data_IF_786765900352
#
_entry.id   IF_786765900352
#
_cell.length_a   1.000
_cell.length_b   1.000
_cell.length_c   1.000
_cell.angle_alpha   90.00
_cell.angle_beta   90.00
_cell.angle_gamma   90.00
#
_symmetry.space_group_name_H-M   'P 1'
#
loop_
_entity.id
_entity.type
_entity.pdbx_description
1 polymer ?
#
# COMPACT_ATOMS: atom_id res chain seq x y z
N UNK A 1 -86.69 -11.90 36.49
CA UNK A 1 -87.39 -13.04 36.58
C UNK A 1 -86.80 -14.06 35.23
N UNK A 2 -85.78 -15.09 35.21
CA UNK A 2 -84.89 -15.74 36.10
C UNK A 2 -83.65 -16.12 35.19
N UNK A 3 -82.76 -16.26 35.77
CA UNK A 3 -81.63 -16.89 35.81
C UNK A 3 -80.61 -18.08 34.62
N UNK A 4 -79.83 -18.07 34.56
CA UNK A 4 -78.98 -19.12 33.79
C UNK A 4 -77.95 -18.70 33.16
N UNK A 5 -76.54 -19.60 33.86
CA UNK A 5 -74.99 -19.57 33.62
C UNK A 5 -74.55 -20.48 32.79
N UNK A 6 -73.24 -20.29 32.18
CA UNK A 6 -72.29 -20.72 31.63
C UNK A 6 -72.10 -20.95 29.90
N UNK A 7 -71.21 -20.89 29.42
CA UNK A 7 -69.71 -21.26 29.26
C UNK A 7 -69.29 -20.96 28.16
N UNK A 8 -67.86 -19.91 28.00
CA UNK A 8 -66.43 -20.27 26.84
C UNK A 8 -66.27 -21.33 26.53
N UNK A 9 -66.15 -21.98 25.30
CA UNK A 9 -65.23 -22.87 24.96
C UNK A 9 -63.93 -21.83 23.62
N UNK A 10 -63.03 -22.01 24.13
CA UNK A 10 -61.84 -21.78 22.78
C UNK A 10 -61.55 -22.77 21.63
N UNK A 11 -61.74 -22.83 20.84
CA UNK A 11 -61.08 -23.90 19.88
C UNK A 11 -59.64 -23.58 19.94
N UNK A 12 -58.65 -24.60 19.81
CA UNK A 12 -57.30 -25.11 19.60
C UNK A 12 -57.27 -25.31 17.92
N UNK A 13 -56.57 -24.80 17.39
CA UNK A 13 -55.87 -25.23 16.51
C UNK A 13 -54.34 -26.10 16.56
N UNK A 14 -54.20 -27.60 16.75
CA UNK A 14 -53.25 -28.09 16.88
C UNK A 14 -51.91 -27.55 15.59
N UNK A 15 -51.09 -27.28 16.73
CA UNK A 15 -49.43 -27.35 16.12
C UNK A 15 -49.46 -28.82 15.10
N UNK A 16 -48.64 -28.10 13.93
CA UNK A 16 -48.10 -29.45 13.17
C UNK A 16 -46.49 -30.21 14.09
N UNK A 17 -46.58 -30.95 15.07
CA UNK A 17 -45.26 -31.46 15.51
C UNK A 17 -44.43 -31.89 13.92
N UNK A 18 -43.55 -31.48 14.57
CA UNK A 18 -42.05 -31.62 13.50
C UNK A 18 -41.66 -33.03 13.53
N UNK A 19 -41.52 -33.74 12.91
CA UNK A 19 -41.00 -34.98 13.29
C UNK A 19 -40.09 -35.09 13.66
N UNK A 20 -39.59 -35.70 14.92
CA UNK A 20 -38.41 -35.91 15.61
C UNK A 20 -37.66 -36.96 14.80
N UNK A 21 -37.82 -37.62 13.72
CA UNK A 21 -37.39 -38.11 12.80
C UNK A 21 -35.71 -36.94 11.89
N UNK A 22 -36.71 -36.06 11.15
CA UNK A 22 -36.05 -34.81 10.57
C UNK A 22 -35.57 -34.10 11.18
N UNK A 23 -35.39 -33.81 12.77
CA UNK A 23 -34.94 -32.91 13.58
C UNK A 23 -33.51 -33.62 13.66
N UNK A 24 -33.63 -35.13 14.11
CA UNK A 24 -32.18 -36.16 14.21
C UNK A 24 -31.12 -35.85 13.07
N UNK A 25 -32.09 -36.40 11.86
CA UNK A 25 -31.35 -35.93 10.67
C UNK A 25 -30.89 -34.58 10.64
N UNK A 26 -31.40 -33.29 10.42
CA UNK A 26 -30.70 -31.83 10.63
C UNK A 26 -29.64 -32.13 11.59
N UNK A 27 -29.51 -32.76 12.79
CA UNK A 27 -28.47 -32.38 13.38
C UNK A 27 -27.50 -32.97 13.33
N UNK A 28 -27.64 -34.72 12.79
CA UNK A 28 -26.41 -35.61 12.06
C UNK A 28 -25.75 -34.86 10.88
N UNK A 29 -26.38 -33.77 9.88
CA UNK A 29 -26.13 -33.04 8.63
C UNK A 29 -24.73 -31.94 9.47
N UNK A 30 -25.55 -31.16 10.27
CA UNK A 30 -24.70 -30.03 10.67
C UNK A 30 -23.13 -31.11 11.56
N UNK A 31 -23.81 -31.69 12.44
CA UNK A 31 -22.80 -32.45 12.91
C UNK A 31 -21.18 -32.99 11.67
N UNK A 32 -22.04 -33.36 10.75
CA UNK A 32 -20.94 -34.34 10.08
C UNK A 32 -20.39 -32.53 9.08
N UNK A 33 -20.83 -31.63 8.80
CA UNK A 33 -20.25 -30.40 8.15
C UNK A 33 -19.16 -29.69 9.52
N UNK A 34 -19.71 -29.76 10.46
CA UNK A 34 -18.80 -29.57 11.29
C UNK A 34 -17.25 -30.22 11.68
N UNK A 35 -17.39 -31.53 11.47
CA UNK A 35 -16.30 -32.28 11.77
C UNK A 35 -15.65 -31.96 10.40
N UNK A 36 -16.36 -32.37 8.77
CA UNK A 36 -15.79 -32.05 7.73
C UNK A 36 -14.74 -30.41 7.56
N UNK A 37 -15.30 -29.51 8.09
CA UNK A 37 -14.62 -28.06 8.18
C UNK A 37 -13.65 -28.23 9.64
N UNK A 38 -13.87 -28.69 10.64
CA UNK A 38 -12.70 -29.42 11.40
C UNK A 38 -11.63 -29.66 10.86
N UNK A 39 -11.79 -31.06 9.63
CA UNK A 39 -10.59 -31.98 9.15
C UNK A 39 -9.90 -30.88 7.96
N UNK A 40 -10.79 -30.35 7.60
CA UNK A 40 -10.44 -29.17 6.56
C UNK A 40 -9.37 -27.87 7.36
N UNK A 41 -9.72 -27.54 7.78
CA UNK A 41 -8.90 -26.89 8.71
C UNK A 41 -7.44 -27.19 9.19
N UNK A 42 -7.66 -28.33 9.61
CA UNK A 42 -6.44 -28.95 10.66
C UNK A 42 -5.69 -29.54 9.07
N UNK A 43 -5.99 -29.94 7.98
CA UNK A 43 -5.27 -30.48 6.84
C UNK A 43 -4.64 -29.19 6.22
N UNK A 44 -5.39 -28.20 6.28
CA UNK A 44 -4.77 -26.62 5.82
C UNK A 44 -4.03 -25.98 6.95
N UNK A 45 -3.80 -26.68 8.54
CA UNK A 45 -3.08 -26.16 9.21
C UNK A 45 -1.89 -27.20 8.84
N UNK A 46 -1.84 -28.55 8.74
CA UNK A 46 -0.77 -29.52 8.50
C UNK A 46 0.10 -28.75 6.91
N UNK A 47 -0.85 -28.59 6.28
CA UNK A 47 0.13 -28.02 4.67
C UNK A 47 1.15 -26.95 4.99
N UNK A 48 0.17 -25.98 5.94
CA UNK A 48 0.94 -24.73 6.27
C UNK A 48 2.46 -24.63 7.23
N UNK A 49 2.26 -25.85 7.79
CA UNK A 49 3.52 -26.40 8.78
C UNK A 49 4.61 -27.15 8.61
N UNK A 50 4.22 -27.91 7.10
CA UNK A 50 4.99 -28.85 6.29
C UNK A 50 5.56 -28.01 4.66
N UNK A 51 5.03 -26.80 4.50
CA UNK A 51 5.24 -26.32 3.81
C UNK A 51 6.91 -25.70 3.58
N UNK A 52 7.51 -26.20 2.32
CA UNK A 52 9.36 -26.45 1.95
C UNK A 52 9.39 -24.79 2.16
N UNK A 53 8.93 -23.81 2.81
CA UNK A 53 9.56 -22.67 2.69
C UNK A 53 10.88 -23.18 2.84
N UNK A 54 11.82 -22.53 2.14
CA UNK A 54 13.18 -23.45 1.78
C UNK A 54 14.34 -22.47 2.95
N UNK A 55 14.31 -22.74 3.72
CA UNK A 55 15.55 -23.25 4.95
C UNK A 55 17.06 -23.60 4.13
N UNK A 56 17.12 -23.19 2.83
CA UNK A 56 18.71 -23.51 2.48
C UNK A 56 19.74 -22.62 3.12
N UNK A 57 19.47 -23.14 3.91
CA UNK A 57 20.95 -22.49 5.19
C UNK A 57 22.19 -23.25 4.90
N UNK A 58 22.90 -22.46 3.73
CA UNK A 58 24.26 -23.56 3.74
C UNK A 58 25.18 -23.26 4.75
N UNK A 59 25.43 -24.06 5.48
CA UNK A 59 26.25 -23.75 6.74
C UNK A 59 27.63 -23.47 6.49
N UNK A 60 27.89 -22.27 6.09
CA UNK A 60 29.71 -21.84 5.47
C UNK A 60 30.29 -22.39 7.16
N UNK A 61 30.51 -23.31 7.14
CA UNK A 61 31.75 -23.61 7.78
C UNK A 61 32.94 -22.27 7.88
N UNK A 62 33.03 -20.76 8.69
CA UNK A 62 34.13 -20.48 9.07
C UNK A 62 33.66 -18.79 9.86
N UNK A 63 32.59 -18.77 9.67
CA UNK A 63 31.77 -17.61 10.12
C UNK A 63 31.79 -17.59 11.80
N UNK A 64 33.16 -16.87 12.36
CA UNK A 64 33.70 -16.81 14.03
C UNK A 64 32.76 -15.38 14.61
N UNK A 65 31.62 -15.77 14.51
CA UNK A 65 30.58 -14.45 14.61
C UNK A 65 29.36 -14.79 14.79
N UNK A 66 28.42 -13.97 15.49
CA UNK A 66 27.13 -14.01 15.51
C UNK A 66 26.50 -13.67 14.15
N UNK A 67 26.36 -14.77 13.42
CA UNK A 67 25.37 -14.34 12.07
C UNK A 67 24.55 -14.02 12.50
N UNK A 68 23.15 -12.62 12.07
CA UNK A 68 21.91 -12.63 12.15
C UNK A 68 21.38 -12.17 10.98
N UNK A 69 20.81 -13.44 10.63
CA UNK A 69 20.23 -12.92 9.68
C UNK A 69 18.78 -12.88 9.47
N UNK A 70 18.32 -11.73 9.04
CA UNK A 70 16.74 -11.12 9.26
C UNK A 70 16.15 -11.51 7.79
N UNK A 71 15.31 -12.39 8.00
CA UNK A 71 13.82 -12.80 6.94
C UNK A 71 12.86 -11.99 6.97
N UNK A 72 12.37 -11.40 6.20
CA UNK A 72 11.43 -10.64 6.27
C UNK A 72 10.12 -11.91 5.32
N UNK A 73 9.56 -12.20 5.60
CA UNK A 73 8.34 -12.32 4.93
C UNK A 73 7.82 -11.26 4.44
N UNK A 74 6.94 -11.28 3.13
CA UNK A 74 6.43 -10.39 2.23
C UNK A 74 5.23 -10.71 2.21
N UNK A 75 4.28 -9.85 2.33
CA UNK A 75 2.87 -9.83 1.91
C UNK A 75 2.51 -9.60 0.76
N UNK A 76 2.02 -9.76 -0.19
CA UNK A 76 1.60 -9.49 -1.54
C UNK A 76 -0.01 -9.42 -1.36
N UNK A 77 -0.67 -7.56 -2.17
CA UNK A 77 -1.93 -7.68 -2.27
C UNK A 77 -2.01 -8.08 -3.62
N UNK A 78 -2.66 -8.78 -4.48
CA UNK A 78 -3.02 -8.72 -5.42
C UNK A 78 -4.09 -7.70 -6.23
N UNK A 79 -4.10 -7.20 -7.47
CA UNK A 79 -5.43 -6.86 -8.26
C UNK A 79 -5.70 -5.05 -7.62
N UNK A 80 -4.99 -4.67 -6.55
CA UNK A 80 -5.03 -3.67 -5.91
C UNK A 80 -5.54 -2.12 -6.89
N UNK A 81 -6.40 -1.76 -6.93
CA UNK A 81 -6.30 0.00 -7.59
C UNK A 81 -5.77 1.04 -6.74
N UNK A 82 -4.98 1.44 -7.38
CA UNK A 82 -4.13 2.67 -7.01
C UNK A 82 -4.62 3.76 -7.78
N UNK A 83 -5.88 4.80 -6.84
CA UNK A 83 -6.30 5.89 -7.29
C UNK A 83 -5.73 7.51 -6.92
N UNK A 84 -5.40 8.03 -7.64
CA UNK A 84 -4.12 9.17 -7.66
C UNK A 84 -5.29 10.48 -8.00
N UNK A 85 -5.40 11.45 -7.17
CA UNK A 85 -6.35 12.45 -7.11
C UNK A 85 -5.39 13.38 -8.03
N UNK A 86 -5.01 14.34 -9.17
CA UNK A 86 -4.13 15.09 -9.27
C UNK A 86 -5.03 16.57 -9.51
N UNK A 87 -4.52 17.79 -9.10
CA UNK A 87 -5.29 18.98 -8.86
C UNK A 87 -4.46 19.55 -10.23
N UNK A 88 -4.94 20.69 -11.04
CA UNK A 88 -5.15 21.46 -11.66
C UNK A 88 -3.38 21.95 -11.32
N UNK A 89 -2.33 21.85 -12.61
CA UNK A 89 -1.02 22.43 -12.15
C UNK A 89 -0.37 20.96 -11.85
N UNK A 90 0.95 21.16 -11.06
CA UNK A 90 2.04 20.20 -10.32
C UNK A 90 1.66 19.49 -9.39
N UNK A 91 2.02 18.70 -9.10
CA UNK A 91 0.96 17.61 -8.21
C UNK A 91 2.60 16.28 -7.93
N UNK A 92 2.88 16.15 -6.50
CA UNK A 92 4.17 15.55 -6.43
C UNK A 92 3.36 14.27 -5.82
N UNK A 93 3.66 12.88 -6.65
CA UNK A 93 3.09 11.79 -6.36
C UNK A 93 3.59 10.60 -6.23
N UNK A 94 3.11 9.34 -5.84
CA UNK A 94 3.73 8.09 -5.77
C UNK A 94 2.60 7.20 -6.28
N UNK A 95 3.11 5.98 -6.56
CA UNK A 95 2.31 4.72 -6.45
C UNK A 95 2.89 3.37 -5.94
N UNK A 96 2.32 3.41 -5.00
CA UNK A 96 2.72 1.61 -4.61
C UNK A 96 2.00 0.33 -5.54
N UNK A 97 1.09 0.97 -6.13
CA UNK A 97 0.80 -0.29 -7.53
C UNK A 97 1.93 -0.92 -8.50
N UNK A 98 2.32 -1.74 -8.03
CA UNK A 98 3.73 -2.22 -9.53
C UNK A 98 2.70 -3.21 -10.83
N UNK A 99 2.49 -2.21 -11.45
CA UNK A 99 1.49 -2.72 -12.75
C UNK A 99 2.99 -4.22 -13.43
N UNK A 100 2.27 -5.13 -14.04
CA UNK A 100 2.82 -5.65 -15.15
C UNK A 100 3.73 -5.10 -16.57
N UNK A 101 3.36 -3.90 -17.08
CA UNK A 101 4.16 -3.24 -17.58
C UNK A 101 4.03 -1.94 -16.86
N UNK A 102 5.40 -1.39 -16.56
CA UNK A 102 6.16 -0.58 -15.84
C UNK A 102 6.77 0.72 -16.88
N UNK A 103 6.34 0.75 -18.28
CA UNK A 103 6.72 1.70 -19.28
C UNK A 103 5.83 3.11 -18.70
N UNK A 104 6.64 4.06 -19.01
CA UNK A 104 5.31 5.31 -18.36
C UNK A 104 5.01 5.66 -19.26
N UNK A 105 4.02 5.28 -20.25
CA UNK A 105 3.28 5.73 -21.13
C UNK A 105 2.41 4.88 -20.64
N UNK A 106 2.64 3.87 -20.36
CA UNK A 106 1.41 2.76 -19.76
C UNK A 106 0.66 3.59 -18.58
N UNK A 107 1.78 3.50 -17.85
CA UNK A 107 1.45 4.21 -16.46
C UNK A 107 0.61 5.31 -16.20
N UNK A 108 0.76 6.58 -17.28
CA UNK A 108 -0.27 7.83 -17.83
C UNK A 108 -1.24 7.34 -18.26
N UNK A 109 -1.68 6.15 -18.73
CA UNK A 109 -2.67 6.13 -20.20
C UNK A 109 -3.96 6.54 -19.83
N UNK A 110 -4.24 7.25 -18.33
CA UNK A 110 -5.31 7.61 -18.08
C UNK A 110 -5.39 9.20 -17.78
N UNK A 111 -4.65 9.88 -18.40
CA UNK A 111 -4.34 11.07 -18.13
C UNK A 111 -4.50 12.12 -19.08
N UNK A 112 -4.70 11.75 -20.68
CA UNK A 112 -4.86 12.26 -21.65
C UNK A 112 -6.25 12.39 -21.55
N UNK A 113 -6.95 14.00 -22.08
CA UNK A 113 -6.24 14.78 -23.04
C UNK A 113 -5.50 15.49 -21.96
N UNK A 114 -5.57 15.25 -20.50
CA UNK A 114 -5.35 16.64 -19.47
C UNK A 114 -3.65 16.74 -19.33
N UNK A 115 -3.19 15.24 -19.48
CA UNK A 115 -1.52 14.74 -19.34
C UNK A 115 -1.01 16.08 -19.85
N UNK A 116 0.02 17.14 -19.02
CA UNK A 116 0.67 17.62 -20.05
C UNK A 116 2.64 17.24 -19.61
N UNK A 117 3.04 16.93 -18.55
CA UNK A 117 4.42 15.87 -18.17
C UNK A 117 4.67 15.13 -17.00
N UNK A 118 5.17 14.15 -17.17
CA UNK A 118 5.86 13.64 -15.86
C UNK A 118 7.34 13.46 -15.76
N UNK A 119 7.96 13.83 -14.53
CA UNK A 119 9.46 13.95 -14.06
C UNK A 119 9.77 13.22 -13.17
N UNK A 120 10.92 12.62 -12.52
CA UNK A 120 11.25 12.03 -11.84
C UNK A 120 12.43 12.25 -11.53
N UNK A 121 13.49 12.31 -10.57
CA UNK A 121 14.72 12.70 -9.72
C UNK A 121 15.53 11.61 -8.90
N UNK A 122 16.61 11.21 -9.78
CA UNK A 122 18.06 10.24 -9.34
C UNK A 122 18.70 10.91 -9.03
N UNK A 123 18.67 10.92 -7.55
CA UNK A 123 19.88 11.31 -6.45
C UNK A 123 21.25 10.99 -7.02
N UNK A 124 21.07 10.12 -7.55
CA UNK A 124 22.81 8.76 -7.44
C UNK A 124 23.41 9.31 -8.88
N UNK A 125 22.52 9.90 -9.63
CA UNK A 125 23.22 10.45 -10.93
C UNK A 125 24.14 12.05 -11.09
N UNK A 126 25.27 11.72 -11.39
CA UNK A 126 26.28 12.43 -12.13
C UNK A 126 26.39 13.66 -12.52
N UNK A 127 25.76 13.41 -13.45
CA UNK A 127 25.60 14.55 -14.26
C UNK A 127 23.90 14.68 -15.43
N UNK A 128 23.18 13.52 -15.04
CA UNK A 128 22.04 13.37 -15.77
C UNK A 128 20.49 13.22 -14.69
N UNK A 129 20.26 13.92 -13.13
CA UNK A 129 19.70 13.88 -12.45
C UNK A 129 18.17 13.38 -12.34
N UNK A 130 17.65 14.37 -13.48
CA UNK A 130 16.31 14.75 -13.46
C UNK A 130 15.93 13.83 -15.34
N UNK A 131 14.27 12.76 -14.81
CA UNK A 131 13.75 12.01 -15.89
C UNK A 131 12.99 12.78 -16.52
N UNK A 132 12.87 12.75 -17.84
CA UNK A 132 11.14 13.62 -17.81
C UNK A 132 10.80 12.78 -19.22
N UNK A 133 8.99 12.96 -19.53
CA UNK A 133 8.20 12.58 -20.79
C UNK A 133 7.06 13.09 -20.06
N UNK A 134 6.98 14.08 -21.76
CA UNK A 134 5.73 14.80 -22.50
C UNK A 134 5.96 14.83 -23.40
N UNK A 135 4.77 14.61 -23.91
CA UNK A 135 4.30 13.45 -25.37
C UNK A 135 4.17 15.11 -26.23
N UNK A 136 3.92 16.23 -25.82
CA UNK A 136 3.28 17.46 -26.67
C UNK A 136 4.65 18.16 -26.40
N UNK A 137 5.74 17.98 -25.65
CA UNK A 137 6.97 18.87 -26.02
C UNK A 137 7.56 19.06 -27.50
N UNK A 138 8.08 20.01 -27.75
CA UNK A 138 9.40 20.52 -28.88
C UNK A 138 10.33 19.44 -28.78
N UNK A 139 10.66 18.90 -30.33
CA UNK A 139 11.19 17.55 -30.52
C UNK A 139 12.83 18.11 -29.62
N UNK A 140 13.48 18.93 -29.21
CA UNK A 140 14.43 18.76 -28.35
C UNK A 140 14.26 18.44 -27.30
N UNK A 141 13.15 18.41 -26.42
CA UNK A 141 13.11 18.02 -25.30
C UNK A 141 13.52 16.44 -25.20
N UNK A 142 14.26 15.89 -23.96
CA UNK A 142 14.90 14.91 -23.89
C UNK A 142 13.86 13.84 -23.09
N UNK A 143 13.36 13.05 -23.99
CA UNK A 143 12.12 12.29 -23.25
C UNK A 143 13.03 10.89 -22.80
N UNK A 144 13.73 10.81 -21.43
CA UNK A 144 14.67 9.50 -20.88
C UNK A 144 13.99 8.81 -19.67
N UNK A 145 12.40 9.45 -19.08
CA UNK A 145 11.90 8.41 -17.93
C UNK A 145 11.27 7.57 -18.89
N UNK A 146 11.73 6.74 -19.06
CA UNK A 146 11.16 5.40 -19.59
C UNK A 146 10.56 4.24 -19.22
N UNK A 147 10.57 4.48 -17.53
CA UNK A 147 9.82 3.74 -16.51
C UNK A 147 9.22 4.05 -15.62
N UNK A 148 8.31 3.91 -14.97
CA UNK A 148 7.85 3.81 -13.58
C UNK A 148 7.89 3.03 -12.53
N UNK A 149 8.95 2.97 -11.16
CA UNK A 149 9.29 2.56 -9.93
C UNK A 149 8.61 2.55 -9.35
N UNK A 150 7.80 1.79 -8.42
CA UNK A 150 7.20 2.06 -6.97
C UNK A 150 8.12 2.97 -6.17
N UNK A 151 8.98 2.75 -6.08
CA UNK A 151 10.45 3.61 -5.57
C UNK A 151 10.09 4.99 -5.74
N UNK A 152 10.05 5.30 -6.88
CA UNK A 152 10.54 6.83 -7.27
C UNK A 152 9.37 7.63 -6.79
N UNK A 153 9.60 8.88 -6.59
CA UNK A 153 8.64 10.01 -6.56
C UNK A 153 8.46 10.68 -8.06
N UNK A 154 7.37 11.19 -8.44
CA UNK A 154 7.30 11.61 -9.96
C UNK A 154 6.12 13.37 -9.15
N UNK A 155 7.04 14.43 -10.13
CA UNK A 155 6.78 15.29 -10.53
C UNK A 155 5.62 15.32 -11.67
N UNK A 156 3.83 15.35 -11.51
CA UNK A 156 3.07 15.41 -12.57
C UNK A 156 2.49 16.56 -12.98
N UNK A 157 2.60 17.24 -13.95
CA UNK A 157 1.82 17.90 -14.63
C UNK A 157 0.76 17.81 -15.42
N UNK A 158 -0.87 18.74 -15.35
CA UNK A 158 -2.06 18.64 -15.69
C UNK A 158 -2.43 19.75 -16.00
N UNK A 159 -3.15 19.95 -17.09
CA UNK A 159 -3.95 21.50 -17.31
C UNK A 159 -5.58 21.29 -17.09
N UNK A 160 -5.53 20.05 -16.21
CA UNK A 160 -6.96 19.81 -15.70
C UNK A 160 -7.33 18.91 -14.25
N UNK A 161 -8.13 19.40 -13.56
CA UNK A 161 -8.15 18.04 -12.29
C UNK A 161 -8.17 16.54 -13.22
N UNK A 162 -7.93 15.86 -12.52
CA UNK A 162 -7.39 14.24 -13.17
C UNK A 162 -7.64 13.61 -12.18
N UNK A 163 -7.69 12.01 -12.73
CA UNK A 163 -7.21 11.14 -11.83
C UNK A 163 -6.51 10.07 -12.88
N UNK A 164 -5.01 9.66 -12.02
CA UNK A 164 -4.52 8.66 -12.22
C UNK A 164 -4.92 7.65 -11.98
N UNK A 165 -5.46 6.31 -12.82
CA UNK A 165 -5.78 5.08 -11.91
C UNK A 165 -4.20 4.24 -12.51
N UNK A 166 -4.48 3.47 -11.62
CA UNK A 166 -3.16 2.15 -11.96
C UNK A 166 -3.46 0.84 -11.75
N UNK A 167 -3.82 -0.25 -11.69
CA UNK A 167 -3.72 -1.79 -11.52
C UNK A 167 -2.66 -2.22 -10.83
N UNK A 168 -2.53 -2.98 -10.26
CA UNK A 168 -1.16 -3.84 -9.94
C UNK A 168 -1.00 -4.22 -8.59
N UNK A 169 0.26 -5.05 -7.82
CA UNK A 169 0.52 -5.89 -6.88
C UNK A 169 0.79 -4.75 -5.96
N UNK A 170 0.42 -4.61 -4.64
CA UNK A 170 1.35 -4.04 -3.69
C UNK A 170 1.96 -5.16 -2.59
N UNK A 171 3.14 -4.70 -2.53
CA UNK A 171 3.89 -5.39 -1.72
C UNK A 171 4.80 -4.93 -0.47
N UNK A 172 4.68 -5.75 0.76
CA UNK A 172 5.26 -4.98 1.80
C UNK A 172 5.72 -5.95 2.35
N UNK A 173 7.19 -5.96 3.05
CA UNK A 173 8.02 -4.41 3.58
C UNK A 173 8.58 -4.12 2.28
N UNK A 174 8.71 -2.90 1.99
CA UNK A 174 9.47 -2.37 0.69
C UNK A 174 10.85 -2.02 0.84
N UNK A 175 11.94 -2.08 0.37
CA UNK A 175 13.36 -1.15 0.61
C UNK A 175 13.52 -0.31 -0.24
N UNK A 176 13.93 0.97 -0.02
CA UNK A 176 14.28 2.20 -0.74
C UNK A 176 15.79 2.39 -0.58
N UNK A 177 16.85 2.43 -1.41
CA UNK A 177 18.03 3.22 -1.19
C UNK A 177 17.78 4.67 -1.13
N UNK A 178 18.37 5.08 -0.14
CA UNK A 178 18.69 6.35 -0.33
C UNK A 178 20.44 6.59 -0.26
N UNK A 179 20.88 7.60 -1.26
CA UNK A 179 21.76 8.05 -1.49
C UNK A 179 21.89 9.47 -0.47
N UNK A 180 23.63 9.71 -0.09
CA UNK A 180 23.63 11.06 0.37
C UNK A 180 23.50 12.22 -0.40
N UNK A 181 22.70 13.35 0.39
CA UNK A 181 21.89 14.38 -0.83
C UNK A 181 20.76 14.36 -1.02
N UNK A 182 20.03 14.98 -1.75
CA UNK A 182 18.53 14.66 -2.27
C UNK A 182 18.13 13.34 -2.58
N UNK A 183 17.09 12.43 -1.94
CA UNK A 183 16.28 11.81 -3.12
C UNK A 183 14.67 12.20 -3.24
N UNK A 184 14.52 11.45 -4.30
CA UNK A 184 12.58 11.57 -4.55
C UNK A 184 12.06 10.56 -4.77
N UNK A 185 11.84 10.35 -3.62
CA UNK A 185 10.91 9.14 -3.37
C UNK A 185 9.32 8.99 -3.37
N UNK A 186 9.27 7.65 -3.98
CA UNK A 186 7.59 7.48 -3.36
C UNK A 186 7.32 6.17 -2.01
N UNK A 187 5.84 6.93 -1.30
CA UNK A 187 5.93 6.07 -0.14
C UNK A 187 5.23 4.60 -1.16
N UNK A 188 5.63 3.71 -1.03
CA UNK A 188 5.70 2.47 -1.51
C UNK A 188 4.57 1.39 -0.47
N UNK A 189 3.93 2.43 0.21
CA UNK A 189 2.93 1.37 1.29
C UNK A 189 1.35 2.30 0.96
N UNK A 190 0.41 1.27 1.00
CA UNK A 190 -0.82 1.97 0.68
C UNK A 190 -1.74 2.49 1.93
N UNK A 191 -0.79 2.35 3.54
CA UNK A 191 -1.15 3.22 4.44
C UNK A 191 -0.38 4.63 4.52
N UNK A 192 -1.25 5.42 5.93
CA UNK A 192 -0.83 6.27 6.37
C UNK A 192 0.00 5.82 7.33
N UNK A 193 1.12 6.55 7.69
CA UNK A 193 1.98 6.06 8.82
C UNK A 193 2.63 7.42 9.46
N UNK A 194 2.61 7.65 10.65
CA UNK A 194 2.98 8.38 11.28
C UNK A 194 4.41 8.73 11.24
N UNK A 195 5.24 10.03 10.48
CA UNK A 195 6.35 10.47 9.94
C UNK A 195 7.13 9.93 11.02
N UNK A 196 7.29 9.27 12.46
CA UNK A 196 8.66 9.23 13.23
C UNK A 196 8.66 7.41 12.78
N UNK A 197 7.06 6.77 13.19
CA UNK A 197 7.09 5.77 12.89
C UNK A 197 8.09 5.21 11.16
N UNK A 198 6.99 6.11 10.34
CA UNK A 198 7.66 5.30 9.09
C UNK A 198 9.04 6.14 8.74
N UNK A 199 10.00 6.67 9.13
CA UNK A 199 11.60 6.87 8.80
C UNK A 199 12.13 6.36 10.45
N UNK A 200 11.76 5.49 10.72
CA UNK A 200 12.50 5.02 11.82
C UNK A 200 13.55 3.89 11.56
N UNK A 201 13.88 3.87 9.99
CA UNK A 201 15.07 2.29 9.53
C UNK A 201 15.71 3.62 9.35
N UNK A 202 15.73 4.91 9.18
CA UNK A 202 16.75 5.87 8.63
C UNK A 202 17.09 6.95 9.49
N UNK A 203 16.62 7.19 11.13
CA UNK A 203 16.29 7.47 11.95
C UNK A 203 18.34 8.41 12.09
N UNK A 204 18.14 9.58 12.25
CA UNK A 204 19.43 10.04 12.70
C UNK A 204 20.40 10.13 11.27
N UNK A 205 19.69 9.71 10.08
CA UNK A 205 20.90 9.86 8.47
C UNK A 205 19.95 10.87 7.78
N UNK A 206 19.16 11.29 8.44
CA UNK A 206 18.69 12.86 7.24
C UNK A 206 18.23 13.98 8.21
N UNK A 207 18.17 14.78 7.22
CA UNK A 207 18.14 16.35 7.85
C UNK A 207 16.75 17.11 7.85
N UNK A 208 16.27 16.61 6.60
CA UNK A 208 14.60 16.98 6.37
C UNK A 208 14.26 16.22 5.53
N UNK A 209 12.63 16.29 5.58
CA UNK A 209 11.79 15.58 4.78
C UNK A 209 10.66 16.96 3.75
N UNK A 210 10.63 16.87 2.86
CA UNK A 210 9.67 17.54 1.93
C UNK A 210 8.53 16.58 1.25
N UNK A 211 7.26 17.76 1.46
CA UNK A 211 6.05 17.28 0.39
C UNK A 211 5.49 17.90 -0.30
N UNK A 212 5.05 18.17 -1.36
CA UNK A 212 4.06 19.05 -1.81
C UNK A 212 2.62 18.65 -2.15
N UNK A 213 2.03 19.24 -1.46
CA UNK A 213 0.46 19.03 -1.59
C UNK A 213 -0.20 19.93 -2.15
N UNK A 214 -0.79 19.74 -3.59
CA UNK A 214 -0.98 20.74 -4.51
C UNK A 214 -2.88 21.38 -4.29
N UNK A 215 -3.08 20.52 -3.20
CA UNK A 215 -4.88 20.75 -2.79
C UNK A 215 -4.85 21.77 -1.89
N UNK A 216 -3.63 22.33 -1.65
CA UNK A 216 -3.37 23.41 0.17
C UNK A 216 -2.58 24.79 -0.78
N UNK A 217 -4.03 25.32 -1.18
CA UNK A 217 -2.98 26.55 -2.11
C UNK A 217 -2.77 27.75 -0.74
N UNK A 218 -2.50 27.49 0.47
CA UNK A 218 -1.94 28.79 1.33
C UNK A 218 -0.57 28.23 1.69
N UNK A 219 -0.60 27.08 1.73
CA UNK A 219 0.93 26.72 1.92
C UNK A 219 1.53 24.82 1.56
N UNK A 220 1.70 24.95 0.30
CA UNK A 220 1.67 23.78 -0.55
C UNK A 220 2.89 22.75 -0.23
N UNK A 221 3.74 22.93 0.38
CA UNK A 221 5.33 22.64 0.66
C UNK A 221 5.04 21.88 2.57
N UNK A 222 5.21 21.18 2.64
CA UNK A 222 5.18 19.84 4.05
C UNK A 222 6.27 19.45 4.16
N UNK A 223 6.71 20.09 5.70
CA UNK A 223 7.88 19.88 5.73
C UNK A 223 8.35 19.72 7.15
N UNK A 224 9.28 18.01 7.31
CA UNK A 224 9.78 17.71 8.74
C UNK A 224 11.25 17.57 8.49
N UNK A 225 11.79 18.08 9.72
CA UNK A 225 13.10 17.67 10.47
C UNK A 225 13.22 17.51 12.07
N UNK A 226 13.80 16.43 12.22
CA UNK A 226 13.81 16.19 13.41
C UNK A 226 14.35 16.95 14.48
N UNK A 227 15.82 17.51 13.85
CA UNK A 227 15.83 18.47 14.68
C UNK A 227 15.60 20.03 15.13
N UNK A 228 14.32 20.25 14.94
CA UNK A 228 13.24 21.52 14.77
C UNK A 228 12.62 21.71 16.44
N UNK A 229 12.39 22.50 16.49
CA UNK A 229 11.68 22.32 17.60
C UNK A 229 10.17 21.97 17.49
N UNK A 230 9.33 21.64 18.16
CA UNK A 230 8.14 20.90 17.72
C UNK A 230 6.84 22.60 17.58
N UNK A 231 6.19 21.99 16.41
CA UNK A 231 5.75 22.55 15.94
C UNK A 231 6.10 23.65 14.99
N UNK A 232 7.26 23.50 14.75
CA UNK A 232 8.43 23.98 13.16
C UNK A 232 8.17 23.38 12.06
N UNK A 233 7.43 22.02 12.39
CA UNK A 233 7.63 21.00 11.05
C UNK A 233 6.06 20.73 10.99
N UNK A 234 5.20 20.56 9.85
CA UNK A 234 4.28 20.56 9.40
C UNK A 234 3.76 19.02 8.43
N UNK A 235 4.89 18.53 8.59
CA UNK A 235 4.67 17.48 7.75
C UNK A 235 4.56 15.62 8.83
N UNK A 236 3.29 15.79 9.15
CA UNK A 236 3.15 14.85 10.30
C UNK A 236 3.14 13.04 9.95
N UNK A 237 2.76 12.97 8.84
CA UNK A 237 2.54 11.74 7.63
C UNK A 237 3.04 11.59 6.83
N UNK A 238 3.32 10.06 6.48
CA UNK A 238 3.74 9.58 5.05
C UNK A 238 2.25 8.89 4.40
N UNK A 239 2.06 9.44 3.81
CA UNK A 239 0.57 8.90 3.58
C UNK A 239 0.69 8.70 1.73
N UNK A 240 -0.10 7.48 1.12
CA UNK A 240 -0.33 6.68 0.07
C UNK A 240 -0.29 7.88 -0.82
N UNK A 241 0.31 7.43 -2.24
CA UNK A 241 0.20 8.36 -3.42
C UNK A 241 0.77 9.40 -3.13
N UNK A 242 1.35 9.60 -2.36
CA UNK A 242 2.74 10.98 -2.27
C UNK A 242 4.30 10.95 -2.81
N UNK A 243 4.62 11.42 -3.10
CA UNK A 243 6.22 11.84 -3.20
C UNK A 243 6.65 12.23 -2.35
N UNK A 244 8.13 12.23 -1.79
CA UNK A 244 9.16 12.52 -0.75
C UNK A 244 10.01 12.90 -1.10
N UNK A 245 10.64 14.15 -0.94
CA UNK A 245 11.99 14.84 -0.91
C UNK A 245 12.57 14.35 0.35
N UNK A 246 13.58 13.44 0.10
CA UNK A 246 14.88 13.11 1.43
C UNK A 246 15.87 14.01 1.34
N UNK A 247 16.65 14.78 2.66
CA UNK A 247 17.95 15.05 2.25
C UNK A 247 18.87 14.02 3.34
N UNK A 248 19.46 12.98 2.45
CA UNK A 248 20.08 12.48 3.53
C UNK A 248 21.58 12.76 3.72
N UNK A 249 21.95 12.60 4.96
CA UNK A 249 23.50 12.85 5.39
C UNK A 249 24.39 11.53 4.58
N UNK A 250 23.62 10.80 5.46
CA UNK A 250 25.09 9.66 4.88
C UNK A 250 24.09 8.06 3.85
N UNK A 251 24.57 7.87 2.92
CA UNK A 251 23.61 6.52 2.57
C UNK A 251 22.72 5.38 3.14
N UNK A 252 22.11 5.39 2.87
CA UNK A 252 20.51 4.45 4.33
C UNK A 252 19.87 3.60 2.99
N UNK A 253 19.13 2.34 3.92
CA UNK A 253 17.92 2.05 3.53
C UNK A 253 16.62 2.13 4.42
N UNK A 254 15.72 2.83 3.36
CA UNK A 254 14.53 3.12 3.62
C UNK A 254 13.37 1.81 3.62
N UNK A 255 13.01 1.39 4.80
CA UNK A 255 12.34 -0.03 5.18
C UNK A 255 11.05 0.86 5.49
N UNK A 256 10.30 0.27 4.14
CA UNK A 256 8.70 0.63 4.43
C UNK A 256 8.05 -0.33 5.18
N UNK A 257 7.00 -0.44 5.50
CA UNK A 257 5.95 -1.12 6.12
C UNK A 257 4.58 -1.10 6.20
#
# INVERSE_FOLDING_TARGET
>A
MTIGLGTTVKGNNPAQAENPEHKKQGIERKALISLLVTLLLAGYLLLVLNSPVSKNITTISGITGKSVSQTYAQEIFYNITCNIDLNYSWNLISSPCLEDNASVTYAVRTLPPNFISIHSFNGSGIDDTWKAYSPHADSFAVQDLAYFAIQDGYWVNVNATSNLTMHGNVTVPNFISLHTGWNLIGWTSNETKNISVALVSIQGTFTSVHAYFSNDSVDPWKVYNPNLAPGLSDLLYMIPFKGYWINMTIDATLKVI
#
